data_IF_211884734408
#
_entry.id   IF_211884734408
#
_cell.length_a   1.000
_cell.length_b   1.000
_cell.length_c   1.000
_cell.angle_alpha   90.00
_cell.angle_beta   90.00
_cell.angle_gamma   90.00
#
_symmetry.space_group_name_H-M   'P 1'
#
loop_
_entity.id
_entity.type
_entity.pdbx_description
1 polymer ?
#
# COMPACT_ATOMS: atom_id res chain seq x y z
N UNK A 1 12.12 -29.03 -3.20
CA UNK A 1 12.73 -28.28 -4.59
C UNK A 1 12.55 -27.18 -4.50
N UNK A 2 13.69 -26.52 -4.24
CA UNK A 2 14.33 -25.00 -4.18
C UNK A 2 13.78 -24.13 -5.26
N UNK A 3 13.06 -23.25 -5.59
CA UNK A 3 12.79 -22.41 -6.57
C UNK A 3 14.02 -21.72 -6.93
N UNK A 4 15.04 -22.31 -7.41
CA UNK A 4 16.31 -21.78 -8.12
C UNK A 4 15.60 -20.97 -9.53
N UNK A 5 15.65 -19.67 -9.54
CA UNK A 5 15.25 -18.31 -10.48
C UNK A 5 15.94 -17.68 -10.44
N UNK A 6 17.32 -17.68 -10.60
CA UNK A 6 18.64 -16.78 -10.73
C UNK A 6 18.14 -16.00 -12.35
N UNK A 7 17.34 -14.96 -12.15
CA UNK A 7 17.40 -13.55 -13.13
C UNK A 7 17.92 -12.37 -11.81
N UNK A 8 19.43 -12.96 -11.41
CA UNK A 8 20.21 -11.41 -10.63
C UNK A 8 19.70 -10.70 -11.78
N UNK A 9 19.14 -9.32 -11.97
CA UNK A 9 18.28 -8.33 -11.88
C UNK A 9 19.33 -7.63 -10.86
N UNK A 10 20.22 -6.85 -11.18
CA UNK A 10 20.94 -5.93 -10.21
C UNK A 10 19.72 -5.46 -9.08
N UNK A 11 19.25 -5.12 -8.63
CA UNK A 11 17.76 -4.79 -7.89
C UNK A 11 18.58 -4.09 -6.96
N UNK A 12 18.49 -2.38 -7.63
CA UNK A 12 19.40 -1.47 -6.84
C UNK A 12 17.96 -0.98 -5.82
N UNK A 13 18.35 -0.27 -4.91
CA UNK A 13 17.46 0.56 -3.98
C UNK A 13 18.20 2.14 -3.88
N UNK A 14 17.41 2.82 -4.47
CA UNK A 14 17.96 4.71 -4.44
C UNK A 14 17.16 5.42 -3.13
N UNK A 15 18.50 5.95 -2.31
CA UNK A 15 18.18 6.61 -1.36
C UNK A 15 17.97 8.03 -2.47
N UNK A 16 16.99 8.62 -2.46
CA UNK A 16 16.07 9.51 -2.43
C UNK A 16 15.16 10.23 -1.28
N UNK A 17 15.42 11.58 -1.08
CA UNK A 17 13.78 12.05 -0.90
C UNK A 17 13.12 11.98 -1.18
N UNK A 18 12.15 11.12 -0.78
CA UNK A 18 10.59 10.81 -1.87
C UNK A 18 10.16 12.36 -2.06
N UNK A 19 10.28 13.78 -1.15
CA UNK A 19 10.10 15.06 -1.60
C UNK A 19 10.40 15.33 -2.95
N UNK A 20 10.66 14.44 -3.93
CA UNK A 20 11.31 15.30 -5.32
C UNK A 20 10.43 14.80 -6.26
N UNK A 21 9.39 13.52 -5.65
CA UNK A 21 7.66 13.02 -6.65
C UNK A 21 6.66 13.06 -5.85
N UNK A 22 6.98 13.39 -4.78
CA UNK A 22 5.82 13.86 -3.84
C UNK A 22 4.69 15.27 -4.41
N UNK A 23 5.24 15.74 -5.34
CA UNK A 23 4.54 16.73 -5.54
C UNK A 23 3.38 16.96 -6.79
N UNK A 24 2.94 15.44 -7.14
CA UNK A 24 1.60 15.12 -6.96
C UNK A 24 1.41 14.67 -6.01
N UNK A 25 0.45 15.50 -4.62
CA UNK A 25 -0.55 15.39 -3.86
C UNK A 25 -0.78 13.67 -4.13
N UNK A 26 -0.36 12.80 -2.81
CA UNK A 26 -0.56 11.15 -2.47
C UNK A 26 0.07 10.23 -2.97
N UNK A 27 1.14 10.23 -4.08
CA UNK A 27 1.88 8.85 -4.36
C UNK A 27 1.06 8.35 -5.03
N UNK A 28 1.61 7.77 -6.02
CA UNK A 28 0.94 6.53 -6.95
C UNK A 28 -0.36 5.60 -6.30
N UNK A 29 -0.38 5.26 -5.18
CA UNK A 29 -0.76 4.78 -4.17
C UNK A 29 -2.30 5.34 -3.84
N UNK A 30 -2.22 6.70 -4.19
CA UNK A 30 -2.84 7.49 -2.94
C UNK A 30 -3.53 7.77 -2.02
N UNK A 31 -2.66 7.22 -1.24
CA UNK A 31 -2.79 7.05 0.29
C UNK A 31 -2.73 8.29 0.97
N UNK A 32 -2.30 9.72 0.11
CA UNK A 32 -2.05 10.92 0.99
C UNK A 32 -1.35 11.31 1.89
N UNK A 33 -1.31 12.17 2.63
CA UNK A 33 -0.56 11.84 4.37
C UNK A 33 -0.58 11.00 5.13
N UNK A 34 -1.54 10.15 5.19
CA UNK A 34 -0.83 8.55 5.57
C UNK A 34 -0.20 7.78 4.65
N UNK A 35 -0.05 8.06 3.48
CA UNK A 35 1.35 6.93 2.88
C UNK A 35 2.36 7.16 3.32
N UNK A 36 2.66 8.26 3.95
CA UNK A 36 4.48 9.21 4.25
C UNK A 36 4.29 8.42 5.92
N UNK A 37 3.20 8.05 6.73
CA UNK A 37 3.59 7.88 8.35
C UNK A 37 3.17 6.61 8.35
N UNK A 38 2.65 5.70 7.56
CA UNK A 38 2.20 4.54 7.15
C UNK A 38 3.71 3.38 8.01
N UNK A 39 3.66 2.98 8.93
CA UNK A 39 4.58 1.96 9.38
C UNK A 39 6.00 2.83 9.59
N UNK A 40 5.96 3.37 10.73
CA UNK A 40 6.34 4.14 11.12
C UNK A 40 6.97 5.45 9.75
N UNK A 41 6.70 5.21 8.89
CA UNK A 41 7.58 5.73 7.56
C UNK A 41 8.39 5.17 6.78
N UNK A 42 8.75 3.69 7.46
CA UNK A 42 9.31 2.66 6.95
C UNK A 42 8.43 2.11 5.23
N UNK A 43 8.83 3.82 3.99
CA UNK A 43 7.30 3.09 2.94
C UNK A 43 8.40 3.10 1.91
N UNK A 44 8.39 2.03 0.63
CA UNK A 44 8.78 2.62 -0.49
C UNK A 44 8.25 2.74 -1.70
N UNK A 45 8.23 3.54 -2.67
CA UNK A 45 8.04 3.01 -4.07
C UNK A 45 8.93 1.78 -4.75
N UNK A 46 8.01 1.73 -5.79
CA UNK A 46 7.91 0.10 -6.58
C UNK A 46 8.09 0.32 -7.56
N UNK A 47 8.48 -0.38 -8.80
CA UNK A 47 8.73 -0.68 -10.04
C UNK A 47 7.24 -1.82 -10.50
N UNK A 48 7.81 -2.91 -10.95
CA UNK A 48 6.81 -4.17 -10.89
C UNK A 48 5.78 -4.74 -10.02
N UNK A 49 6.20 -4.32 -8.99
CA UNK A 49 5.62 -4.51 -7.62
C UNK A 49 4.11 -3.76 -7.48
N UNK A 50 4.27 -2.70 -7.96
CA UNK A 50 3.33 -1.77 -7.85
C UNK A 50 2.29 -2.46 -8.66
N UNK A 51 2.38 -3.26 -9.71
CA UNK A 51 0.90 -4.09 -10.55
C UNK A 51 0.07 -3.19 -10.73
N UNK A 52 0.15 -1.65 -11.22
CA UNK A 52 -0.93 -1.48 -11.83
C UNK A 52 -2.27 -0.74 -10.41
N UNK A 53 -1.67 -0.50 -8.85
CA UNK A 53 -1.73 -0.12 -7.38
C UNK A 53 -2.21 -1.35 -7.10
N UNK A 54 -2.55 -2.60 -7.48
CA UNK A 54 -2.98 -4.02 -7.09
C UNK A 54 -1.71 -4.52 -5.74
N UNK A 55 -0.81 -3.65 -6.20
CA UNK A 55 0.46 -3.72 -4.68
C UNK A 55 0.66 -2.35 -4.18
N UNK A 56 -0.44 -1.93 -4.11
CA UNK A 56 -0.49 -0.74 -2.93
C UNK A 56 -0.69 -1.01 -1.84
N UNK A 57 -0.10 -1.12 -0.52
CA UNK A 57 -0.43 -1.66 0.46
C UNK A 57 0.56 -2.68 1.21
N UNK A 58 0.92 -3.25 0.20
CA UNK A 58 1.44 -4.60 0.04
C UNK A 58 3.11 -4.37 0.80
N UNK A 59 3.45 -5.57 1.86
CA UNK A 59 4.38 -5.26 2.68
C UNK A 59 6.10 -6.14 2.14
N UNK A 60 7.41 -5.85 2.27
CA UNK A 60 8.42 -6.25 2.48
C UNK A 60 9.31 -6.56 3.52
N UNK A 61 9.63 -7.26 3.35
CA UNK A 61 11.24 -7.63 4.22
C UNK A 61 12.00 -7.13 3.07
N UNK A 62 13.07 -6.44 3.25
CA UNK A 62 14.57 -5.99 2.26
C UNK A 62 15.44 -6.10 2.89
N UNK A 63 16.75 -6.90 2.44
CA UNK A 63 17.83 -6.83 3.21
C UNK A 63 18.48 -6.32 2.05
N UNK A 64 19.70 -5.51 2.21
CA UNK A 64 21.35 -5.17 1.41
C UNK A 64 22.47 -6.33 1.60
N UNK A 65 22.97 -5.72 0.63
CA UNK A 65 24.22 -7.40 0.31
C UNK A 65 25.56 -6.81 0.89
N UNK A 66 25.56 -5.67 1.34
CA UNK A 66 26.89 -5.29 2.26
C UNK A 66 27.18 -5.81 3.45
N UNK A 67 27.40 -7.27 3.85
CA UNK A 67 27.57 -7.76 4.81
C UNK A 67 28.29 -6.94 6.24
N UNK A 68 29.16 -6.33 5.88
CA UNK A 68 29.57 -5.38 6.88
C UNK A 68 28.79 -4.22 7.38
N UNK A 69 27.61 -3.67 6.81
CA UNK A 69 26.59 -2.78 7.30
C UNK A 69 25.65 -3.51 7.26
N UNK A 70 24.91 -4.21 6.54
CA UNK A 70 23.91 -4.79 6.18
C UNK A 70 22.77 -5.15 7.50
N UNK A 71 22.36 -5.28 7.74
CA UNK A 71 21.30 -5.72 9.53
C UNK A 71 20.89 -7.13 8.83
N UNK A 72 20.87 -7.89 9.69
CA UNK A 72 20.75 -9.42 9.30
C UNK A 72 18.93 -9.71 8.97
N UNK A 73 18.26 -8.75 9.50
CA UNK A 73 16.68 -9.01 9.02
C UNK A 73 16.03 -7.91 8.57
N UNK A 74 16.87 -6.31 8.35
CA UNK A 74 17.16 -5.63 7.15
C UNK A 74 15.62 -4.73 7.23
N UNK A 75 15.46 -4.11 6.66
CA UNK A 75 14.33 -3.24 6.82
C UNK A 75 12.40 -4.07 6.40
N UNK A 76 11.17 -3.68 6.97
CA UNK A 76 10.88 -3.93 6.62
C UNK A 76 9.81 -2.45 5.87
N UNK A 77 9.02 -2.75 4.90
CA UNK A 77 8.37 -1.66 4.12
C UNK A 77 7.36 -1.90 3.49
N UNK A 78 6.26 -0.94 3.71
CA UNK A 78 4.98 -0.52 2.55
C UNK A 78 5.26 0.22 1.80
N UNK A 79 4.66 -0.74 0.66
CA UNK A 79 4.38 0.21 -0.73
C UNK A 79 3.32 1.23 -0.68
N UNK A 80 3.78 2.15 -0.17
CA UNK A 80 2.84 3.46 -0.94
C UNK A 80 2.99 4.17 -2.30
N UNK A 81 3.85 3.93 -3.19
CA UNK A 81 4.14 5.09 -4.47
C UNK A 81 4.14 4.05 -5.55
N UNK A 82 4.50 4.67 -6.78
CA UNK A 82 5.47 3.88 -7.92
C UNK A 82 6.67 4.48 -8.32
N UNK A 83 7.16 3.71 -8.40
CA UNK A 83 9.11 4.07 -8.36
C UNK A 83 9.84 3.63 -9.19
N UNK A 84 10.61 3.41 -10.07
CA UNK A 84 11.02 3.31 -11.31
C UNK A 84 12.36 4.21 -11.69
N UNK A 85 13.90 3.80 -11.15
CA UNK A 85 14.90 4.57 -11.64
C UNK A 85 15.99 3.39 -12.27
N UNK A 86 17.17 3.44 -12.90
CA UNK A 86 17.63 2.63 -13.62
C UNK A 86 18.23 1.55 -12.90
N UNK A 87 17.54 0.10 -13.44
CA UNK A 87 17.76 -1.06 -12.69
C UNK A 87 18.03 -0.59 -11.53
N UNK A 88 16.40 -0.04 -10.91
CA UNK A 88 16.19 -0.22 -9.17
C UNK A 88 14.67 -0.20 -8.86
N UNK A 89 14.53 -1.33 -8.17
CA UNK A 89 13.24 -1.85 -8.08
C UNK A 89 12.81 -1.40 -6.53
N UNK A 90 13.09 -0.65 -5.63
CA UNK A 90 12.92 -0.01 -5.00
C UNK A 90 13.20 1.24 -4.50
N UNK A 91 12.10 2.12 -4.04
CA UNK A 91 12.74 3.50 -3.56
C UNK A 91 12.42 4.04 -2.47
N UNK A 92 13.09 3.46 -1.33
CA UNK A 92 12.85 3.75 0.14
C UNK A 92 13.07 5.14 1.01
N UNK A 93 11.75 5.10 1.17
CA UNK A 93 12.04 6.58 2.77
C UNK A 93 13.40 6.60 3.59
N UNK A 94 13.62 8.08 3.82
CA UNK A 94 15.29 7.74 4.57
C UNK A 94 14.59 7.49 5.48
N UNK A 95 13.78 6.76 6.47
CA UNK A 95 13.24 6.05 7.47
C UNK A 95 13.77 4.56 7.26
N UNK A 96 13.12 3.77 6.38
CA UNK A 96 13.11 2.51 5.65
C UNK A 96 14.50 2.00 5.12
N UNK A 97 15.44 3.26 4.32
CA UNK A 97 16.47 2.82 4.03
C UNK A 97 17.36 2.83 5.02
N UNK A 98 17.35 3.37 6.09
CA UNK A 98 18.11 3.98 7.27
C UNK A 98 18.17 2.16 8.29
N UNK A 99 16.70 1.58 7.81
CA UNK A 99 16.73 0.14 8.82
C UNK A 99 17.40 -0.74 7.74
N UNK A 100 18.16 -0.27 6.68
CA UNK A 100 19.03 -1.28 6.47
C UNK A 100 20.45 -1.65 6.82
N UNK A 101 20.80 -0.99 8.01
CA UNK A 101 22.01 -0.83 8.70
C UNK A 101 21.63 -1.20 9.69
N UNK A 102 22.81 -2.33 10.49
CA UNK A 102 22.48 -2.64 11.74
C UNK A 102 22.94 -1.86 12.58
N UNK A 103 23.74 -1.00 12.18
CA UNK A 103 23.27 0.13 13.49
C UNK A 103 23.60 1.65 13.07
N UNK A 104 23.59 2.89 13.32
CA UNK A 104 23.81 4.46 12.82
C UNK A 104 24.69 4.20 12.45
N UNK A 105 26.03 3.74 12.69
CA UNK A 105 26.82 4.30 11.66
C UNK A 105 27.41 3.36 10.40
N UNK A 106 26.66 1.88 10.22
CA UNK A 106 26.26 1.47 9.13
C UNK A 106 25.34 1.94 8.24
N UNK A 107 24.19 2.67 8.75
CA UNK A 107 23.31 3.23 7.87
C UNK A 107 23.79 4.80 7.52
N UNK A 108 24.46 5.39 7.80
CA UNK A 108 25.24 6.35 7.68
C UNK A 108 26.38 5.98 6.35
N UNK A 109 26.70 4.93 6.59
CA UNK A 109 27.99 4.35 5.69
C UNK A 109 26.89 4.15 4.22
N UNK A 110 25.78 3.87 4.81
CA UNK A 110 25.00 3.17 3.84
C UNK A 110 23.67 4.41 2.75
N UNK A 111 23.80 5.67 3.39
CA UNK A 111 23.45 6.37 2.59
C UNK A 111 24.47 6.88 1.88
N UNK A 112 25.90 6.84 2.24
CA UNK A 112 26.85 7.58 1.36
C UNK A 112 27.01 7.09 -0.26
N UNK A 113 26.39 5.56 -0.14
CA UNK A 113 26.56 4.62 -1.32
C UNK A 113 25.49 4.99 -1.91
N UNK A 114 24.37 5.67 -1.36
CA UNK A 114 22.81 6.02 -2.18
C UNK A 114 22.32 4.69 -3.08
N UNK A 115 23.02 4.25 -3.53
CA UNK A 115 22.56 2.89 -4.13
C UNK A 115 23.28 1.86 -3.67
N UNK A 116 22.16 0.61 -3.40
CA UNK A 116 22.62 -0.55 -2.82
C UNK A 116 21.89 -1.74 -3.15
N UNK A 117 22.83 -2.95 -3.76
CA UNK A 117 22.14 -4.48 -4.08
C UNK A 117 21.46 -4.79 -2.40
N UNK A 118 20.11 -5.35 -3.16
CA UNK A 118 19.10 -5.78 -1.92
C UNK A 118 18.99 -7.31 -2.59
N UNK A 119 18.09 -7.99 -1.35
CA UNK A 119 17.00 -9.29 -1.71
C UNK A 119 15.95 -9.13 -0.82
N UNK A 120 14.91 -9.16 -1.36
CA UNK A 120 13.55 -8.56 -1.06
C UNK A 120 12.53 -9.94 -1.01
N UNK A 121 11.65 -10.38 -0.16
CA UNK A 121 10.34 -11.23 -0.28
C UNK A 121 9.49 -10.46 0.01
N UNK A 122 7.87 -11.32 -0.33
CA UNK A 122 6.83 -10.38 0.43
C UNK A 122 6.62 -10.85 1.95
N UNK A 123 6.49 -10.39 2.42
CA UNK A 123 5.79 -10.53 4.22
C UNK A 123 4.35 -10.23 4.56
N UNK A 124 3.75 -10.60 5.65
CA UNK A 124 2.70 -10.17 6.07
C UNK A 124 2.43 -8.65 6.62
N UNK A 125 1.59 -7.99 6.03
CA UNK A 125 1.36 -6.28 6.47
C UNK A 125 0.96 -6.81 8.50
N UNK A 126 1.41 -5.71 9.39
CA UNK A 126 0.53 -6.09 10.70
C UNK A 126 0.10 -4.42 11.19
N UNK A 127 -0.68 -4.68 11.42
CA UNK A 127 -1.80 -3.33 11.66
C UNK A 127 -2.69 -3.47 12.98
N UNK A 128 -1.63 -3.82 14.49
CA UNK A 128 -2.12 -4.42 15.11
C UNK A 128 -2.93 -3.31 15.90
N UNK A 129 -4.48 -3.67 16.49
CA UNK A 129 -4.84 -2.77 16.93
C UNK A 129 -5.97 -2.32 15.95
N UNK A 130 -5.66 -2.35 14.52
CA UNK A 130 -7.19 -1.54 13.86
C UNK A 130 -7.57 -2.56 12.86
N UNK A 131 -9.24 -2.49 12.61
CA UNK A 131 -10.13 -3.09 11.95
C UNK A 131 -9.43 -2.77 10.54
N UNK A 132 -9.63 -2.77 9.22
CA UNK A 132 -10.13 -2.16 8.74
C UNK A 132 -10.85 -1.43 8.05
N UNK A 133 -10.25 -0.16 7.00
CA UNK A 133 -11.09 1.07 7.21
C UNK A 133 -11.63 1.25 5.82
N UNK A 134 -12.52 1.90 5.72
CA UNK A 134 -12.78 3.08 4.37
C UNK A 134 -12.35 4.36 4.69
N UNK A 135 -11.46 5.06 3.94
CA UNK A 135 -11.29 6.14 3.85
C UNK A 135 -11.99 6.81 2.98
N UNK A 136 -13.03 7.41 3.03
CA UNK A 136 -13.66 8.16 2.05
C UNK A 136 -12.36 9.28 1.69
N UNK A 137 -12.33 9.25 0.32
CA UNK A 137 -10.85 10.45 -0.45
C UNK A 137 -11.27 11.58 -0.21
N UNK A 138 -10.17 12.53 -0.39
CA UNK A 138 -10.30 14.25 0.04
C UNK A 138 -10.90 14.80 -1.11
N UNK A 139 -11.34 14.25 -2.17
CA UNK A 139 -10.95 14.91 -3.79
C UNK A 139 -12.92 14.03 -3.72
N UNK A 140 -13.76 13.53 -3.08
CA UNK A 140 -14.84 13.06 -2.52
C UNK A 140 -16.06 14.21 -2.73
N UNK A 141 -17.14 14.14 -3.31
CA UNK A 141 -18.10 15.14 -3.27
C UNK A 141 -19.96 14.69 -3.20
N UNK A 142 -20.07 14.64 -1.61
CA UNK A 142 -21.31 13.89 -1.06
C UNK A 142 -22.49 14.88 -1.83
N UNK A 143 -23.45 14.64 -2.60
CA UNK A 143 -23.30 13.28 -3.19
C UNK A 143 -23.06 12.36 -4.27
N UNK A 144 -22.60 13.60 -5.14
CA UNK A 144 -22.44 13.46 -6.57
C UNK A 144 -21.52 12.26 -6.63
N UNK A 145 -20.53 12.16 -6.06
CA UNK A 145 -18.91 11.55 -6.09
C UNK A 145 -18.67 10.89 -5.13
N UNK A 146 -18.03 9.27 -5.08
CA UNK A 146 -17.38 8.87 -3.88
C UNK A 146 -15.99 8.57 -4.50
N UNK A 147 -15.11 8.67 -3.87
CA UNK A 147 -13.99 7.54 -3.87
C UNK A 147 -13.40 7.46 -2.44
N UNK A 148 -13.02 5.97 -2.34
CA UNK A 148 -12.32 5.25 -1.15
C UNK A 148 -10.97 4.88 -1.45
N UNK A 149 -10.32 4.38 -0.30
CA UNK A 149 -9.35 3.38 -0.28
C UNK A 149 -9.83 2.59 1.16
N UNK A 150 -8.91 1.73 1.03
CA UNK A 150 -9.19 0.62 1.69
C UNK A 150 -7.44 0.19 2.86
N UNK A 151 -7.89 0.64 4.06
CA UNK A 151 -6.66 0.70 4.55
C UNK A 151 -6.53 -0.05 5.99
N UNK A 152 -5.35 -0.69 6.28
CA UNK A 152 -5.21 -1.66 7.24
C UNK A 152 -5.57 -2.79 6.95
N UNK A 153 -5.43 -3.24 5.49
CA UNK A 153 -5.51 -4.37 5.02
C UNK A 153 -4.24 -5.87 5.37
N UNK A 154 -4.59 -6.42 6.18
CA UNK A 154 -3.68 -7.17 7.26
C UNK A 154 -3.27 -8.32 6.31
N UNK A 155 -2.05 -8.55 6.72
CA UNK A 155 -1.70 -10.34 6.10
C UNK A 155 -1.05 -9.93 5.11
N UNK A 156 -1.19 -10.86 3.80
CA UNK A 156 -0.32 -11.47 2.85
C UNK A 156 -1.63 -10.59 1.60
N UNK A 157 -2.05 -10.15 1.73
CA UNK A 157 -3.84 -9.52 0.34
C UNK A 157 -3.33 -8.71 -0.23
N UNK A 158 -3.63 -8.66 -1.54
CA UNK A 158 -3.74 -7.78 -2.06
C UNK A 158 -4.98 -7.25 -2.64
N UNK A 159 -5.65 -5.93 -2.27
CA UNK A 159 -7.39 -5.58 -2.68
C UNK A 159 -7.32 -5.51 -4.42
N UNK A 160 -8.38 -6.35 -5.15
CA UNK A 160 -7.90 -6.27 -6.53
C UNK A 160 -9.42 -5.60 -7.13
N UNK A 161 -10.31 -5.67 -6.01
CA UNK A 161 -11.74 -4.76 -6.32
C UNK A 161 -12.87 -4.76 -5.09
N UNK A 162 -13.23 -3.62 -5.71
CA UNK A 162 -14.11 -2.99 -4.59
C UNK A 162 -16.25 -2.83 -5.18
N UNK A 163 -16.54 -3.02 -4.24
CA UNK A 163 -18.31 -3.09 -4.95
C UNK A 163 -18.97 -2.19 -3.87
N UNK A 164 -20.08 -1.67 -4.30
CA UNK A 164 -20.93 -0.93 -3.42
C UNK A 164 -22.53 -1.67 -3.93
N UNK A 165 -23.10 -1.83 -2.78
CA UNK A 165 -24.42 -2.15 -2.94
C UNK A 165 -25.45 -1.44 -3.09
N UNK A 166 -26.11 -1.68 -4.92
CA UNK A 166 -27.59 -0.88 -5.02
C UNK A 166 -28.51 -1.35 -4.47
N UNK A 167 -29.02 -0.39 -3.85
CA UNK A 167 -30.56 -1.05 -2.89
C UNK A 167 -31.63 -0.71 -4.02
N UNK A 168 -32.06 0.02 -4.81
CA UNK A 168 -32.74 -0.09 -6.33
C UNK A 168 -33.28 -1.04 -6.94
N UNK A 169 -31.52 -1.55 -7.44
CA UNK A 169 -31.56 -3.08 -8.33
C UNK A 169 -31.20 -4.28 -7.48
N UNK A 170 -31.23 -3.92 -5.94
CA UNK A 170 -30.59 -5.37 -4.96
C UNK A 170 -29.13 -6.24 -5.69
N UNK A 171 -28.28 -5.49 -6.11
CA UNK A 171 -27.36 -6.05 -6.52
C UNK A 171 -25.45 -5.04 -6.23
N UNK A 172 -24.74 -5.83 -6.29
CA UNK A 172 -23.59 -5.71 -5.88
C UNK A 172 -22.91 -4.81 -7.59
N UNK A 173 -22.08 -3.48 -7.57
CA UNK A 173 -21.53 -3.07 -8.59
C UNK A 173 -20.69 -2.54 -8.30
N UNK A 174 -19.50 -2.85 -9.49
CA UNK A 174 -18.07 -2.61 -9.34
C UNK A 174 -18.21 -1.26 -9.20
N UNK A 175 -16.85 -0.69 -8.48
CA UNK A 175 -16.16 0.55 -8.24
C UNK A 175 -15.59 0.07 -9.64
N UNK A 176 -14.97 1.37 -9.82
CA UNK A 176 -13.84 1.79 -10.77
C UNK A 176 -13.03 1.77 -10.08
N UNK A 177 -11.32 1.47 -10.40
CA UNK A 177 -9.94 1.54 -9.63
C UNK A 177 -9.82 2.96 -10.89
N UNK A 178 -9.82 4.07 -10.05
CA UNK A 178 -9.47 5.09 -10.59
C UNK A 178 -7.97 5.21 -10.60
N UNK A 179 -6.80 4.92 -9.85
CA UNK A 179 -5.84 4.93 -9.79
C UNK A 179 -5.18 4.07 -8.63
N UNK A 180 -3.98 3.54 -8.80
CA UNK A 180 -3.54 2.56 -7.34
C UNK A 180 -4.14 1.88 -6.44
N UNK A 181 -4.64 2.30 -5.09
CA UNK A 181 -5.76 1.81 -3.85
C UNK A 181 -7.24 2.67 -4.17
N UNK A 182 -7.18 3.67 -5.33
CA UNK A 182 -8.12 4.28 -4.85
C UNK A 182 -9.45 3.86 -5.83
N UNK A 183 -10.67 3.38 -5.16
CA UNK A 183 -11.48 3.45 -5.91
C UNK A 183 -12.84 4.09 -6.33
N UNK A 184 -13.53 4.14 -7.50
CA UNK A 184 -15.18 5.12 -7.31
C UNK A 184 -15.76 5.09 -7.69
N UNK A 185 -16.77 5.85 -7.73
CA UNK A 185 -17.77 5.74 -8.22
C UNK A 185 -19.21 7.52 -8.15
N UNK A 186 -19.44 7.64 -9.56
CA UNK A 186 -20.41 8.71 -9.89
C UNK A 186 -21.87 8.11 -9.09
N UNK A 187 -22.44 9.39 -8.85
CA UNK A 187 -23.82 8.85 -8.16
C UNK A 187 -23.60 8.01 -7.42
N UNK A 188 -22.97 7.80 -6.40
CA UNK A 188 -23.28 6.67 -5.21
C UNK A 188 -24.55 7.01 -4.95
N UNK A 189 -24.94 5.50 -4.55
CA UNK A 189 -26.47 5.40 -3.61
C UNK A 189 -26.92 6.19 -2.69
N UNK A 190 -28.05 7.11 -2.70
CA UNK A 190 -28.46 7.83 -1.56
C UNK A 190 -28.68 6.73 -0.27
N UNK A 191 -28.33 7.61 1.23
CA UNK A 191 -28.54 6.77 2.25
C UNK A 191 -27.25 5.85 2.49
N UNK A 192 -27.15 5.25 3.43
CA UNK A 192 -26.28 4.63 4.08
C UNK A 192 -25.67 3.68 2.97
N UNK A 193 -24.22 3.60 2.76
CA UNK A 193 -23.21 3.08 2.23
C UNK A 193 -23.09 1.65 2.44
N UNK A 194 -23.34 0.37 1.55
CA UNK A 194 -22.48 -0.71 1.95
C UNK A 194 -21.92 -1.21 0.80
N UNK A 195 -20.21 -1.56 1.51
CA UNK A 195 -19.07 -1.57 0.53
C UNK A 195 -18.85 -3.42 0.90
N UNK A 196 -17.95 -3.93 -0.52
CA UNK A 196 -17.59 -4.78 -0.46
C UNK A 196 -16.21 -5.16 -1.03
N UNK A 197 -15.20 -5.46 -0.56
CA UNK A 197 -14.00 -5.22 -1.44
C UNK A 197 -13.40 -7.32 -1.62
N UNK A 198 -12.68 -7.48 -2.60
CA UNK A 198 -11.53 -8.56 -3.31
C UNK A 198 -10.19 -8.53 -2.54
N UNK A 199 -10.13 -9.76 -1.95
CA UNK A 199 -8.63 -9.79 -2.05
C UNK A 199 -8.10 -10.57 -2.25
N UNK A 200 -7.05 -10.33 -2.87
CA UNK A 200 -6.65 -11.85 -3.61
C UNK A 200 -5.11 -12.26 -2.18
N UNK A 201 -4.43 -13.45 -2.06
CA UNK A 201 -3.88 -13.96 -1.34
C UNK A 201 -2.65 -15.10 -1.38
N UNK A 202 -2.43 -16.36 -0.29
CA UNK A 202 -2.59 -17.53 -0.75
C UNK A 202 -3.58 -18.54 -0.82
N UNK A 203 -4.64 -18.31 -0.26
CA UNK A 203 -5.81 -18.46 0.18
C UNK A 203 -6.66 -18.59 -1.15
N UNK A 204 -6.39 -17.92 -2.26
CA UNK A 204 -6.89 -17.40 -3.44
C UNK A 204 -7.68 -16.10 -3.22
N UNK A 205 -8.76 -16.48 -3.82
CA UNK A 205 -9.18 -15.05 -4.73
C UNK A 205 -10.48 -15.12 -3.42
N UNK A 206 -11.09 -14.16 -2.65
CA UNK A 206 -12.37 -13.82 -2.05
C UNK A 206 -12.90 -12.58 -1.83
N UNK A 207 -14.10 -12.45 -1.48
CA UNK A 207 -14.65 -11.25 -0.76
C UNK A 207 -14.89 -10.88 0.39
N UNK A 208 -14.80 -9.68 0.55
CA UNK A 208 -14.89 -9.32 2.51
C UNK A 208 -16.17 -8.39 1.97
N UNK A 209 -17.10 -8.44 2.89
CA UNK A 209 -18.08 -7.42 3.11
C UNK A 209 -17.97 -7.06 4.65
N UNK A 210 -17.79 -5.47 4.81
CA UNK A 210 -17.81 -5.38 5.94
C UNK A 210 -19.42 -5.24 6.99
N UNK A 211 -19.05 -5.16 7.79
CA UNK A 211 -19.96 -5.28 9.12
C UNK A 211 -20.93 -3.93 8.76
N UNK A 212 -20.26 -2.62 9.16
CA UNK A 212 -20.48 -1.64 9.15
C UNK A 212 -20.54 -0.98 7.59
N UNK A 213 -21.71 -0.16 7.83
CA UNK A 213 -21.89 0.65 6.59
C UNK A 213 -21.70 2.47 7.01
N UNK A 214 -20.78 2.78 5.62
CA UNK A 214 -21.13 4.36 5.79
C UNK A 214 -22.08 5.27 6.16
N UNK A 215 -21.53 6.35 6.42
CA UNK A 215 -23.26 6.65 7.01
C UNK A 215 -23.73 7.54 5.69
N UNK A 216 -24.97 8.18 5.72
CA UNK A 216 -25.11 8.52 4.41
C UNK A 216 -24.88 10.13 4.16
N UNK A 217 -23.99 10.77 5.34
CA UNK A 217 -23.69 12.31 5.39
C UNK A 217 -22.28 12.57 5.56
N UNK A 218 -21.77 11.45 4.85
CA UNK A 218 -19.87 10.68 4.80
C UNK A 218 -19.30 12.47 4.64
N UNK A 219 -18.09 12.45 4.93
CA UNK A 219 -17.46 13.80 5.00
C UNK A 219 -16.27 12.92 3.95
N UNK A 220 -15.77 13.87 3.03
CA UNK A 220 -14.16 13.40 2.69
C UNK A 220 -13.05 13.90 3.76
N UNK A 221 -12.11 12.98 3.69
CA UNK A 221 -11.31 12.65 4.29
C UNK A 221 -11.60 12.01 5.69
N UNK A 222 -12.25 11.53 5.98
CA UNK A 222 -12.95 10.62 6.98
C UNK A 222 -12.85 9.33 6.91
N UNK A 223 -12.71 8.47 7.66
CA UNK A 223 -12.06 6.79 7.66
C UNK A 223 -13.43 6.23 8.66
N UNK A 224 -13.56 5.22 8.13
CA UNK A 224 -15.03 4.75 8.95
C UNK A 224 -14.83 3.25 9.18
N UNK A 225 -14.95 2.30 9.93
CA UNK A 225 -14.52 0.96 10.84
C UNK A 225 -15.52 0.08 9.85
N UNK A 226 -14.66 -1.23 8.99
CA UNK A 226 -15.78 -2.04 8.98
C UNK A 226 -16.07 -3.42 9.89
N UNK A 227 -15.05 -3.14 11.21
CA UNK A 227 -15.51 -3.93 12.39
C UNK A 227 -15.04 -5.63 11.89
N UNK A 228 -14.12 -5.68 10.92
CA UNK A 228 -13.02 -6.77 9.99
C UNK A 228 -11.81 -6.61 10.58
N UNK A 229 -11.17 -7.45 10.69
CA UNK A 229 -10.24 -7.84 10.54
C UNK A 229 -9.41 -9.04 9.36
N UNK A 230 -8.33 -9.56 8.88
CA UNK A 230 -7.87 -10.35 8.13
C UNK A 230 -6.95 -11.11 9.16
N UNK A 231 -6.97 -12.42 8.61
CA UNK A 231 -5.82 -13.25 9.37
C UNK A 231 -5.19 -13.48 8.38
#
# INVERSE_FOLDING_TARGET
MYCDITLLLQNHIIYNMIDQLINIVGGACGFGEYGKTINDGNVAGVSRLWRNGSGCGACYQVRCKIAEYCDENGAYVVVTDYGEGDRTDFIMSPRGYSRLGHNAYASQVLFKYGVVDIEYKRVPCKYNGYNIMYKVHEHSNNPFYLAILILYVDGTYDVTSAEIWQEECKEWRALRRAYGAVFDTTNPPSGEIKLRFQVSGNAGIYWVQSKNAIPSDWKPGSAYDTEIQLT
#
